data_IF_746768593321
#
_entry.id   IF_746768593321
#
_cell.length_a   1.000
_cell.length_b   1.000
_cell.length_c   1.000
_cell.angle_alpha   90.00
_cell.angle_beta   90.00
_cell.angle_gamma   90.00
#
_symmetry.space_group_name_H-M   'P 1'
#
loop_
_entity.id
_entity.type
_entity.pdbx_description
1 polymer ?
#
# COMPACT_ATOMS: atom_id res chain seq x y z
N UNK A 1 0.13 2.63 6.80
CA UNK A 1 0.26 1.51 6.36
C UNK A 1 2.12 0.62 6.33
N UNK A 2 2.61 2.31 5.94
CA UNK A 2 4.29 1.91 5.46
C UNK A 2 4.90 2.33 6.68
N UNK A 3 5.79 2.28 6.85
CA UNK A 3 6.58 2.98 8.04
C UNK A 3 7.70 4.23 6.66
N UNK A 4 7.78 5.24 7.41
CA UNK A 4 8.57 5.96 6.62
C UNK A 4 9.85 6.70 6.68
N UNK A 5 10.43 6.40 5.72
CA UNK A 5 11.35 6.44 4.95
C UNK A 5 12.00 7.57 5.31
N UNK A 6 13.61 7.21 5.74
CA UNK A 6 14.62 8.87 5.95
C UNK A 6 14.30 9.41 4.53
N UNK A 7 13.80 11.13 5.12
CA UNK A 7 13.71 12.07 3.94
C UNK A 7 12.83 12.17 3.06
N UNK A 8 11.88 11.22 3.87
CA UNK A 8 10.70 10.68 2.07
C UNK A 8 9.38 11.20 2.85
N UNK A 9 8.11 11.56 2.19
CA UNK A 9 6.57 10.72 2.66
C UNK A 9 5.96 10.02 1.82
N UNK A 10 5.66 9.18 2.67
CA UNK A 10 4.98 7.49 1.36
C UNK A 10 3.78 8.15 0.93
N UNK A 11 2.54 9.21 1.58
CA UNK A 11 1.57 9.48 0.54
C UNK A 11 1.96 10.48 -0.63
N UNK A 12 2.67 11.55 -0.46
CA UNK A 12 3.04 12.01 -1.62
C UNK A 12 4.31 11.17 -3.16
N UNK A 13 4.52 10.11 -2.27
CA UNK A 13 5.39 9.02 -3.23
C UNK A 13 4.13 8.35 -3.95
N UNK A 14 3.45 7.51 -2.59
CA UNK A 14 2.29 6.87 -3.67
C UNK A 14 1.20 7.50 -4.91
N UNK A 15 0.89 9.41 -4.27
CA UNK A 15 -0.02 10.07 -5.46
C UNK A 15 0.95 10.05 -6.73
N UNK A 16 2.07 10.23 -6.25
CA UNK A 16 3.04 10.39 -7.05
C UNK A 16 3.67 9.54 -8.73
N UNK A 17 3.17 7.92 -7.40
CA UNK A 17 3.23 7.08 -8.30
C UNK A 17 2.34 6.95 -9.11
N UNK A 18 0.80 7.58 -8.80
CA UNK A 18 -0.28 7.24 -9.80
C UNK A 18 -1.15 6.32 -8.74
N UNK A 19 -0.84 5.66 -7.62
CA UNK A 19 -2.18 4.72 -6.98
C UNK A 19 -2.66 4.80 -6.28
N UNK A 20 -3.24 6.58 -5.77
CA UNK A 20 -3.76 7.20 -5.08
C UNK A 20 -5.07 6.92 -5.97
N UNK A 21 -5.93 6.17 -4.89
CA UNK A 21 -7.50 5.35 -5.81
C UNK A 21 -7.68 4.23 -6.06
N UNK A 22 -6.63 3.65 -6.25
CA UNK A 22 -5.89 2.13 -7.22
C UNK A 22 -6.87 1.37 -6.22
N UNK A 23 -7.40 0.27 -6.93
CA UNK A 23 -8.71 -1.14 -6.20
C UNK A 23 -7.93 -1.87 -6.55
N UNK A 24 -8.20 -3.03 -5.74
CA UNK A 24 -7.57 -4.59 -6.42
C UNK A 24 -8.49 -5.24 -5.05
N UNK A 25 -9.51 -5.99 -5.74
CA UNK A 25 -10.54 -6.71 -4.82
C UNK A 25 -11.45 -5.68 -4.31
N UNK A 26 -11.74 -5.73 -3.01
CA UNK A 26 -12.57 -4.75 -2.11
C UNK A 26 -11.51 -3.59 -1.43
N UNK A 27 -10.27 -3.57 -1.32
CA UNK A 27 -9.30 -2.78 -1.15
C UNK A 27 -8.91 -1.60 -2.33
N UNK A 28 -8.92 -0.54 -1.65
CA UNK A 28 -8.38 0.69 -2.31
C UNK A 28 -7.70 1.69 -1.80
N UNK A 29 -6.61 2.11 -2.19
CA UNK A 29 -5.81 3.57 -1.97
C UNK A 29 -7.01 4.30 -1.59
N UNK A 30 -6.61 5.21 -0.40
CA UNK A 30 -7.65 5.91 0.29
C UNK A 30 -7.47 7.44 -0.95
N UNK A 31 -8.41 7.96 -1.79
CA UNK A 31 -8.13 9.28 -2.18
C UNK A 31 -8.36 10.34 -1.58
N UNK A 32 -8.04 10.32 -0.25
CA UNK A 32 -8.03 11.36 1.10
C UNK A 32 -6.70 11.14 0.98
N UNK A 33 -6.15 10.68 1.47
CA UNK A 33 -4.90 10.08 2.47
C UNK A 33 -4.31 8.83 1.30
N UNK A 34 -3.09 9.15 0.12
CA UNK A 34 -2.21 8.16 -0.43
C UNK A 34 -1.78 6.91 0.51
N UNK A 35 -1.28 7.01 1.47
CA UNK A 35 -1.05 6.14 2.64
C UNK A 35 -1.67 5.38 3.62
N UNK A 36 -3.16 5.31 3.20
CA UNK A 36 -4.12 4.47 3.42
C UNK A 36 -4.81 3.22 2.63
N UNK A 37 -5.14 2.24 3.12
CA UNK A 37 -5.47 1.23 2.34
C UNK A 37 -6.61 1.14 2.96
N UNK A 38 -8.05 1.70 2.36
CA UNK A 38 -9.57 1.59 2.87
C UNK A 38 -9.92 0.19 2.13
N UNK A 39 -11.33 -0.33 2.93
CA UNK A 39 -12.15 -1.52 2.59
C UNK A 39 -13.30 -0.75 2.11
N UNK A 40 -12.99 -0.51 0.23
CA UNK A 40 -14.44 -0.76 -0.06
C UNK A 40 -15.85 -1.87 0.23
N UNK A 41 -15.94 -2.89 1.02
CA UNK A 41 -16.84 -3.93 1.36
C UNK A 41 -15.81 -5.23 0.67
N UNK A 42 -16.21 -6.03 1.45
CA UNK A 42 -15.67 -7.40 1.49
C UNK A 42 -13.80 -7.39 1.04
N UNK A 43 -13.54 -6.70 1.06
CA UNK A 43 -11.66 -6.71 1.18
C UNK A 43 -10.95 -7.58 1.73
N UNK A 44 -10.56 -8.99 1.29
CA UNK A 44 -9.87 -10.03 2.02
C UNK A 44 -8.50 -9.58 2.38
N UNK A 45 -8.08 -10.13 2.98
CA UNK A 45 -6.56 -10.13 3.36
C UNK A 45 -5.50 -10.17 2.16
N UNK A 46 -5.97 -11.02 1.48
CA UNK A 46 -5.25 -11.22 -0.01
C UNK A 46 -5.20 -9.87 -0.74
N UNK A 47 -6.35 -9.05 -0.78
CA UNK A 47 -6.46 -8.15 -1.36
C UNK A 47 -5.70 -6.95 -1.06
N UNK A 48 -5.62 -7.06 0.47
CA UNK A 48 -4.52 -5.92 1.04
C UNK A 48 -3.02 -6.38 0.74
N UNK A 49 -2.97 -7.26 0.95
CA UNK A 49 -1.44 -7.81 0.66
C UNK A 49 -0.81 -7.57 -0.70
N UNK A 50 -1.89 -7.61 -1.84
CA UNK A 50 -1.39 -7.72 -3.27
C UNK A 50 -1.60 -5.74 -3.27
N UNK A 51 -2.43 -5.29 -2.98
CA UNK A 51 -1.97 -4.09 -2.57
C UNK A 51 -0.38 -3.13 -2.46
N UNK A 52 -0.30 -4.10 -0.98
CA UNK A 52 1.09 -3.64 -0.19
C UNK A 52 1.98 -3.59 -0.97
N UNK A 53 1.98 -5.25 -1.92
CA UNK A 53 2.99 -5.61 -2.61
C UNK A 53 3.55 -4.63 -4.15
N UNK A 54 1.75 -4.14 -4.57
CA UNK A 54 1.77 -3.22 -5.70
C UNK A 54 2.72 -1.62 -5.66
N UNK A 55 2.25 -1.62 -4.19
CA UNK A 55 2.44 0.23 -3.92
C UNK A 55 4.10 -0.06 -3.75
N UNK A 56 5.12 -1.35 -2.91
CA UNK A 56 6.38 -1.48 -3.05
C UNK A 56 6.99 -1.37 -4.01
N UNK A 57 6.45 -2.30 -5.00
CA UNK A 57 7.06 -2.72 -6.57
C UNK A 57 6.55 -1.16 -7.75
N UNK A 58 5.85 -0.57 -7.42
CA UNK A 58 5.88 0.77 -8.49
C UNK A 58 6.48 1.71 -7.50
N UNK A 59 6.22 1.98 -6.01
CA UNK A 59 7.57 2.86 -5.64
C UNK A 59 9.28 2.43 -5.95
N UNK A 60 9.51 2.04 -5.69
CA UNK A 60 10.99 0.90 -5.70
C UNK A 60 11.25 1.02 -7.34
N UNK A 61 10.17 0.95 -8.25
CA UNK A 61 10.34 1.02 -9.44
C UNK A 61 10.86 2.43 -10.07
N UNK A 62 9.94 3.64 -9.70
CA UNK A 62 9.40 4.68 -9.80
C UNK A 62 11.09 5.90 -9.44
N UNK A 63 11.08 5.42 -7.59
CA UNK A 63 11.74 6.64 -6.88
C UNK A 63 13.46 5.90 -6.25
N UNK A 64 13.62 4.47 -6.56
CA UNK A 64 14.39 3.70 -6.22
C UNK A 64 14.24 3.46 -4.67
N UNK A 65 13.12 3.64 -3.75
CA UNK A 65 12.75 3.53 -2.26
C UNK A 65 12.04 2.24 -2.22
N UNK A 66 13.13 1.61 -1.29
CA UNK A 66 12.10 0.47 -0.88
C UNK A 66 11.52 0.67 0.67
N UNK A 67 10.31 0.69 0.72
CA UNK A 67 9.33 0.24 1.33
C UNK A 67 8.69 -0.28 2.40
N UNK A 68 8.96 -0.06 3.92
CA UNK A 68 8.72 -1.23 4.99
C UNK A 68 7.02 -1.44 5.15
N UNK A 69 6.56 -2.00 4.78
CA UNK A 69 5.39 -2.03 5.75
C UNK A 69 5.33 -2.07 7.13
N UNK A 70 4.52 -1.11 7.50
CA UNK A 70 4.38 -0.75 9.08
C UNK A 70 2.90 -1.50 9.90
N UNK A 71 2.21 -2.36 9.29
CA UNK A 71 0.90 -3.07 9.32
C UNK A 71 2.23 -4.50 9.85
N UNK A 72 1.69 -4.99 10.97
CA UNK A 72 1.72 -6.20 11.19
C UNK A 72 0.66 -6.91 10.67
N UNK A 73 0.67 -7.94 9.84
CA UNK A 73 -0.29 -9.03 9.43
C UNK A 73 -0.20 -9.80 10.90
N UNK A 74 -1.47 -10.26 11.43
CA UNK A 74 -1.67 -11.37 12.59
C UNK A 74 -2.23 -12.51 11.83
N UNK A 75 -2.04 -13.54 11.49
CA UNK A 75 -2.36 -14.44 11.15
C UNK A 75 -1.76 -15.56 10.12
N UNK A 76 -1.86 -17.14 10.38
CA UNK A 76 -0.96 -17.93 10.10
C UNK A 76 -0.72 -17.73 8.55
N UNK A 77 0.36 -17.88 7.76
CA UNK A 77 0.27 -18.43 6.26
C UNK A 77 -0.66 -19.56 6.37
N UNK A 78 -1.46 -19.36 4.89
CA UNK A 78 -2.32 -20.24 4.59
C UNK A 78 -1.57 -21.42 3.72
N UNK A 79 -1.60 -22.31 4.70
CA UNK A 79 -0.55 -23.73 4.39
C UNK A 79 -1.02 -24.49 3.19
#
# INVERSE_FOLDING_TARGET
>A
VFKRPPDHFVGPMIQKAGLQGHIIGGAQVSKKHAGFIINLGNATATDYLDMIHLIQKTVKAKFGVDLEPEVRIIGEPLH
#
